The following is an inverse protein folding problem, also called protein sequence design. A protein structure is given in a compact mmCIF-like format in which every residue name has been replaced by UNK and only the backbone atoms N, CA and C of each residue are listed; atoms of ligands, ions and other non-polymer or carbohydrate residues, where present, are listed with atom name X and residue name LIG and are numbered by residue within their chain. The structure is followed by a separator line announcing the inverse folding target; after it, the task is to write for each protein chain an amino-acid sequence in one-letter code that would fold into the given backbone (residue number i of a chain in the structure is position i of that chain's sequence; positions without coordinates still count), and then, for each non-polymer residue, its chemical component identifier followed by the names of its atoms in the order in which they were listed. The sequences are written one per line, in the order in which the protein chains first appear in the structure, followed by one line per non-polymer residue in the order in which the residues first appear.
data_IF_839330067718
#
_entry.id   IF_839330067718
#
_cell.length_a   1.000
_cell.length_b   1.000
_cell.length_c   1.000
_cell.angle_alpha   90.00
_cell.angle_beta   90.00
_cell.angle_gamma   90.00
#
_symmetry.space_group_name_H-M   'P 1'
#
loop_
_entity.id
_entity.type
_entity.pdbx_description
1 polymer ?
#
# COMPACT_ATOMS: atom_id res chain seq x y z
N UNK A 1 35.40 -12.57 -4.64
CA UNK A 1 34.50 -12.42 -4.95
C UNK A 1 33.84 -10.83 -4.47
N UNK A 2 32.92 -10.00 -5.75
CA UNK A 2 32.91 -9.00 -5.23
C UNK A 2 32.04 -8.90 -4.15
N UNK A 3 31.74 -8.03 -3.18
CA UNK A 3 30.51 -7.49 -2.57
C UNK A 3 28.78 -8.10 -3.11
N UNK A 4 29.08 -7.53 -3.82
CA UNK A 4 27.22 -7.99 -4.97
C UNK A 4 27.59 -9.56 -5.39
N UNK A 5 28.55 -9.98 -5.52
CA UNK A 5 28.34 -11.58 -5.43
C UNK A 5 27.69 -12.31 -4.44
N UNK A 6 28.51 -11.85 -3.58
CA UNK A 6 28.33 -12.46 -2.28
C UNK A 6 27.00 -12.28 -1.81
N UNK A 7 26.44 -10.95 -1.70
CA UNK A 7 25.21 -10.92 -1.40
C UNK A 7 24.03 -11.67 -2.36
N UNK A 8 24.56 -11.67 -3.40
CA UNK A 8 23.17 -12.28 -4.40
C UNK A 8 23.25 -14.00 -4.08
N UNK A 9 24.31 -14.52 -3.90
CA UNK A 9 24.32 -16.24 -3.05
C UNK A 9 23.72 -16.48 -2.02
N UNK A 10 23.75 -15.02 -1.43
CA UNK A 10 23.34 -15.39 0.08
C UNK A 10 21.64 -15.48 0.34
N UNK A 11 21.05 -14.27 -0.52
CA UNK A 11 19.97 -14.29 -1.22
C UNK A 11 19.36 -15.11 -1.46
N UNK A 12 20.17 -16.07 -2.66
CA UNK A 12 19.83 -17.63 -2.92
C UNK A 12 19.40 -18.54 -2.05
N UNK A 13 20.39 -18.61 -1.79
CA UNK A 13 20.88 -19.89 -0.29
C UNK A 13 19.62 -19.78 0.64
N UNK A 14 19.25 -18.11 0.83
CA UNK A 14 17.98 -18.34 1.63
C UNK A 14 16.53 -18.10 1.10
N UNK A 15 16.50 -17.80 0.02
CA UNK A 15 15.19 -18.12 -0.88
C UNK A 15 14.52 -19.63 -0.60
N UNK A 16 16.10 -21.16 -0.47
CA UNK A 16 15.22 -21.88 -0.91
C UNK A 16 14.69 -22.20 1.09
N UNK A 17 14.53 -21.58 2.05
CA UNK A 17 14.10 -21.81 2.99
C UNK A 17 12.19 -21.02 2.89
N UNK A 18 11.58 -22.02 1.88
CA UNK A 18 9.82 -21.72 1.71
C UNK A 18 9.35 -23.38 1.59
N UNK A 19 8.46 -23.24 1.06
CA UNK A 19 7.44 -24.46 0.95
C UNK A 19 8.23 -25.92 0.65
N UNK A 20 9.67 -25.68 -0.48
CA UNK A 20 10.57 -26.69 -0.68
C UNK A 20 11.49 -27.13 0.87
N UNK A 21 11.55 -25.89 1.35
CA UNK A 21 12.22 -26.80 2.58
C UNK A 21 11.75 -27.57 3.98
N UNK A 22 10.21 -26.69 3.91
CA UNK A 22 9.02 -27.72 4.42
C UNK A 22 8.60 -29.23 3.97
N UNK A 23 8.93 -29.25 2.78
CA UNK A 23 8.97 -30.51 2.21
C UNK A 23 10.38 -31.81 2.09
N UNK A 24 11.19 -30.98 2.56
CA UNK A 24 12.71 -32.26 2.81
C UNK A 24 12.45 -33.05 4.56
N UNK A 25 13.16 -34.27 4.38
CA UNK A 25 12.74 -34.64 5.74
C UNK A 25 13.99 -34.30 6.93
N UNK A 26 13.69 -34.60 7.93
CA UNK A 26 14.68 -33.75 8.81
C UNK A 26 15.95 -33.74 8.66
N UNK A 27 16.81 -35.07 8.05
CA UNK A 27 17.88 -35.24 8.23
C UNK A 27 18.56 -34.12 7.07
N UNK A 28 17.64 -33.94 5.79
CA UNK A 28 17.81 -33.16 4.93
C UNK A 28 17.59 -31.78 5.25
N UNK A 29 17.40 -31.47 6.47
CA UNK A 29 16.33 -29.94 6.92
C UNK A 29 17.92 -29.73 7.71
N UNK A 30 18.38 -30.79 8.65
CA UNK A 30 19.64 -30.37 9.16
C UNK A 30 21.14 -30.00 8.74
N UNK A 31 20.95 -30.87 7.47
CA UNK A 31 21.94 -30.83 6.41
C UNK A 31 21.95 -29.39 6.10
N UNK A 32 21.15 -29.02 5.61
CA UNK A 32 21.06 -27.56 4.76
C UNK A 32 21.07 -26.42 5.51
N UNK A 33 20.58 -26.36 7.02
CA UNK A 33 20.32 -25.72 8.18
C UNK A 33 21.98 -25.82 8.23
N UNK A 34 22.72 -26.73 8.42
CA UNK A 34 24.28 -26.69 9.15
C UNK A 34 24.63 -25.99 7.65
N UNK A 35 24.83 -26.74 6.79
CA UNK A 35 25.26 -26.01 5.56
C UNK A 35 25.46 -24.40 5.29
N UNK A 36 23.91 -23.81 5.35
CA UNK A 36 23.33 -22.90 5.50
C UNK A 36 24.39 -21.47 6.42
N UNK A 37 24.31 -22.48 7.48
CA UNK A 37 25.20 -21.45 8.85
C UNK A 37 26.53 -21.41 8.84
N UNK A 38 27.15 -22.48 8.02
CA UNK A 38 28.98 -22.34 7.36
C UNK A 38 28.94 -21.38 6.54
N UNK A 39 27.81 -20.61 5.58
CA UNK A 39 28.02 -19.75 4.63
C UNK A 39 27.82 -18.19 5.43
N UNK A 40 26.82 -18.23 6.25
CA UNK A 40 26.59 -17.61 6.97
C UNK A 40 27.77 -16.92 7.99
N UNK A 41 28.51 -17.91 8.34
CA UNK A 41 29.63 -17.65 9.45
C UNK A 41 28.89 -16.99 10.97
N UNK A 42 29.96 -17.12 11.65
CA UNK A 42 29.43 -16.55 13.41
C UNK A 42 29.22 -15.13 13.35
N UNK A 43 29.69 -14.21 12.42
CA UNK A 43 29.45 -12.82 12.19
C UNK A 43 27.93 -12.80 11.52
N UNK A 44 27.32 -13.73 11.06
CA UNK A 44 26.07 -13.38 10.19
C UNK A 44 26.08 -12.80 8.92
N UNK A 45 25.04 -11.99 8.77
CA UNK A 45 24.69 -10.91 7.90
C UNK A 45 25.71 -10.27 7.91
N UNK A 46 26.15 -9.48 6.83
CA UNK A 46 27.07 -8.03 6.70
C UNK A 46 25.63 -6.71 6.63
N UNK A 47 26.42 -5.62 7.17
CA UNK A 47 25.15 -4.28 6.95
C UNK A 47 24.74 -4.34 5.77
N UNK A 48 25.31 -4.16 4.57
CA UNK A 48 25.20 -4.80 3.17
C UNK A 48 24.53 -5.85 2.69
N UNK A 49 24.42 -6.83 3.26
CA UNK A 49 23.63 -7.29 2.46
C UNK A 49 22.11 -7.34 3.61
N UNK A 50 21.72 -7.31 4.66
CA UNK A 50 21.07 -6.58 5.45
C UNK A 50 19.84 -5.21 5.21
N UNK A 51 20.62 -4.21 3.89
CA UNK A 51 20.01 -3.46 3.84
C UNK A 51 19.46 -3.46 2.15
N UNK A 52 20.28 -4.98 1.50
CA UNK A 52 19.87 -5.31 0.11
C UNK A 52 18.80 -6.48 0.07
N UNK A 53 18.04 -6.96 1.62
CA UNK A 53 17.74 -8.40 1.87
C UNK A 53 15.89 -7.94 2.51
N UNK A 54 15.08 -7.92 2.03
CA UNK A 54 13.96 -8.59 3.34
C UNK A 54 13.42 -8.84 4.63
N UNK A 55 12.87 -8.58 5.26
CA UNK A 55 13.02 -8.29 6.84
C UNK A 55 12.83 -10.53 6.92
N UNK A 56 12.10 -10.36 5.95
CA UNK A 56 11.75 -12.27 5.97
C UNK A 56 13.15 -13.05 5.70
N UNK A 57 13.83 -12.55 4.87
CA UNK A 57 14.92 -13.53 4.50
C UNK A 57 16.02 -12.92 5.97
N UNK A 58 16.06 -12.04 6.58
CA UNK A 58 17.03 -11.17 7.60
C UNK A 58 16.87 -12.42 8.78
N UNK A 59 15.37 -12.82 9.27
CA UNK A 59 14.64 -13.17 9.73
C UNK A 59 15.10 -14.90 9.99
N UNK A 60 14.72 -15.25 8.56
CA UNK A 60 15.82 -16.84 8.27
C UNK A 60 17.21 -17.09 8.69
N UNK A 61 18.69 -16.00 8.15
CA UNK A 61 19.01 -15.76 8.39
C UNK A 61 19.46 -15.83 10.68
N UNK A 62 19.11 -15.03 10.85
CA UNK A 62 18.86 -14.93 12.15
C UNK A 62 18.46 -16.64 12.80
N UNK A 63 17.77 -17.09 12.37
CA UNK A 63 17.03 -18.48 12.85
C UNK A 63 18.09 -19.27 12.94
N UNK A 64 18.92 -19.52 11.68
CA UNK A 64 19.36 -20.19 11.63
C UNK A 64 21.37 -20.13 11.99
N UNK A 65 21.36 -18.70 12.24
CA UNK A 65 22.73 -18.78 12.84
C UNK A 65 22.65 -19.25 14.72
N UNK A 66 21.36 -18.43 14.91
CA UNK A 66 21.31 -18.90 16.35
C UNK A 66 20.78 -20.56 16.72
N UNK A 67 20.43 -21.57 15.64
CA UNK A 67 19.96 -22.96 15.71
C UNK A 67 18.47 -22.51 16.45
N UNK A 68 18.06 -22.07 15.90
CA UNK A 68 16.42 -21.66 16.49
C UNK A 68 15.44 -22.16 15.09
N UNK A 69 15.64 -23.94 15.05
CA UNK A 69 14.95 -24.65 13.84
C UNK A 69 13.41 -24.58 13.62
N UNK A 70 12.78 -24.74 15.28
CA UNK A 70 11.61 -25.01 15.52
C UNK A 70 10.76 -23.15 15.45
N UNK A 71 11.46 -22.24 14.95
CA UNK A 71 11.17 -21.34 15.15
C UNK A 71 10.93 -20.76 13.29
N UNK A 72 12.02 -21.11 13.01
CA UNK A 72 12.33 -21.35 11.41
C UNK A 72 11.28 -21.70 10.77
N UNK A 73 10.56 -22.57 11.09
CA UNK A 73 9.76 -23.52 10.37
C UNK A 73 8.58 -23.42 10.85
N UNK A 74 8.51 -22.63 11.66
CA UNK A 74 7.31 -21.64 11.92
C UNK A 74 6.88 -20.53 11.39
N UNK A 75 8.43 -20.03 11.25
CA UNK A 75 8.10 -18.66 10.60
C UNK A 75 8.14 -18.98 8.85
N UNK A 76 8.50 -19.88 8.71
CA UNK A 76 7.77 -20.50 6.94
C UNK A 76 6.93 -20.70 6.79
N UNK A 77 5.95 -21.29 7.87
CA UNK A 77 4.62 -21.53 8.03
C UNK A 77 3.55 -20.30 7.83
N UNK A 78 4.14 -19.62 8.91
CA UNK A 78 3.26 -18.02 9.03
C UNK A 78 3.15 -17.26 7.35
N UNK A 79 4.39 -17.51 6.81
CA UNK A 79 4.93 -16.78 5.81
C UNK A 79 4.41 -17.55 4.46
N UNK A 80 3.82 -18.60 3.98
CA UNK A 80 3.10 -19.05 3.32
C UNK A 80 2.10 -19.01 3.57
N UNK A 81 1.29 -19.20 4.92
CA UNK A 81 -0.38 -19.03 5.00
C UNK A 81 -0.73 -17.55 4.70
N UNK A 82 0.20 -16.63 4.84
CA UNK A 82 -0.34 -15.22 4.01
C UNK A 82 -0.90 -14.39 5.44
N UNK A 83 -0.72 -15.21 6.46
CA UNK A 83 -0.73 -14.45 8.29
C UNK A 83 0.94 -13.77 8.37
N UNK A 84 1.50 -13.13 7.72
CA UNK A 84 2.48 -12.63 8.12
C UNK A 84 2.08 -11.71 10.10
N UNK A 85 3.16 -12.20 10.75
CA UNK A 85 2.82 -11.59 12.09
C UNK A 85 2.78 -9.79 12.06
N UNK A 86 2.11 -10.00 13.54
CA UNK A 86 1.80 -8.44 13.66
C UNK A 86 2.95 -7.56 13.48
N UNK A 87 2.57 -6.40 13.45
CA UNK A 87 3.56 -5.38 13.52
C UNK A 87 3.74 -4.32 14.78
N UNK A 88 4.71 -3.74 15.41
CA UNK A 88 5.00 -2.88 16.47
C UNK A 88 5.38 -1.34 15.95
N UNK A 89 5.12 -0.24 16.18
CA UNK A 89 6.20 0.84 15.94
C UNK A 89 6.23 1.27 16.87
N UNK A 90 7.78 1.58 16.94
CA UNK A 90 8.69 2.34 17.72
C UNK A 90 9.08 2.91 17.23
N UNK A 91 9.38 4.56 17.73
CA UNK A 91 10.03 5.93 17.07
C UNK A 91 9.78 6.04 15.90
N UNK A 92 8.85 5.81 15.08
CA UNK A 92 8.38 5.86 13.56
C UNK A 92 8.99 4.95 12.85
N UNK A 93 9.21 3.93 13.51
CA UNK A 93 9.75 2.54 12.66
C UNK A 93 8.81 1.59 12.90
N UNK A 94 8.68 0.82 12.26
CA UNK A 94 7.95 -0.46 12.06
C UNK A 94 8.77 -1.87 12.06
N UNK A 95 8.60 -2.50 12.96
CA UNK A 95 9.04 -3.91 13.47
C UNK A 95 8.55 -5.16 13.28
N UNK A 96 8.31 -5.79 12.38
CA UNK A 96 7.87 -7.36 12.41
C UNK A 96 8.01 -7.78 14.01
N UNK A 97 7.02 -8.69 14.62
CA UNK A 97 7.00 -8.81 15.98
C UNK A 97 6.31 -10.79 16.19
N UNK A 98 7.53 -11.39 15.89
CA UNK A 98 6.69 -13.14 16.17
C UNK A 98 6.95 -13.31 17.27
N UNK A 99 5.86 -13.76 17.70
CA UNK A 99 5.50 -14.01 19.51
C UNK A 99 7.33 -15.00 19.75
N UNK A 100 7.25 -15.61 19.25
CA UNK A 100 8.03 -16.52 19.25
C UNK A 100 9.50 -17.10 19.36
N UNK A 101 9.77 -15.40 17.90
CA UNK A 101 11.16 -15.26 18.05
C UNK A 101 11.96 -14.08 18.59
N UNK A 102 12.70 -14.40 20.39
CA UNK A 102 13.10 -13.33 21.01
C UNK A 102 14.53 -12.78 20.56
N UNK A 103 15.48 -12.54 20.81
CA UNK A 103 16.53 -11.91 20.69
C UNK A 103 16.59 -11.46 19.60
N UNK A 104 15.82 -11.12 18.31
CA UNK A 104 16.00 -10.50 17.03
C UNK A 104 16.00 -9.20 17.02
N UNK A 105 17.71 -8.91 16.38
CA UNK A 105 18.12 -7.41 16.75
C UNK A 105 17.07 -6.71 15.53
N UNK A 106 16.78 -5.30 16.15
CA UNK A 106 15.84 -4.46 15.35
C UNK A 106 16.25 -4.52 14.00
N UNK A 107 17.77 -4.19 13.75
CA UNK A 107 17.95 -4.12 12.07
C UNK A 107 17.63 -5.40 11.55
N UNK A 108 17.05 -6.30 12.07
CA UNK A 108 16.67 -7.46 10.98
C UNK A 108 15.31 -7.45 11.53
N UNK A 109 14.37 -7.12 12.29
CA UNK A 109 12.83 -6.77 12.41
C UNK A 109 12.59 -6.10 11.38
N UNK A 110 13.23 -4.64 10.97
CA UNK A 110 12.78 -3.70 10.67
C UNK A 110 12.16 -3.53 9.44
N UNK A 111 10.68 -3.59 9.04
CA UNK A 111 9.86 -4.15 7.63
C UNK A 111 9.35 -2.20 7.58
N UNK A 112 9.99 -1.23 7.95
CA UNK A 112 9.60 0.28 7.60
C UNK A 112 9.20 0.56 6.09
N UNK A 113 9.99 0.25 5.34
CA UNK A 113 10.04 0.00 3.76
C UNK A 113 9.26 -0.57 3.22
N UNK A 114 8.64 -2.12 4.40
CA UNK A 114 8.06 -2.97 3.26
C UNK A 114 6.82 -3.07 3.58
N UNK A 115 6.18 -2.35 4.45
CA UNK A 115 4.72 -1.88 5.11
C UNK A 115 4.20 -0.81 4.07
N UNK A 116 3.54 -1.71 3.43
CA UNK A 116 2.01 -0.89 2.36
C UNK A 116 0.50 -0.61 2.97
N UNK A 117 -0.14 0.04 2.04
CA UNK A 117 -1.43 0.49 3.25
C UNK A 117 -2.34 -0.83 2.28
N UNK A 118 -3.05 -1.77 3.84
CA UNK A 118 -3.96 -2.30 2.99
C UNK A 118 -5.21 -1.24 2.51
N UNK A 119 -6.00 -1.69 1.19
CA UNK A 119 -7.26 -0.64 0.85
C UNK A 119 -8.45 -1.47 0.29
N UNK A 120 -9.18 -0.48 0.52
CA UNK A 120 -10.58 -1.59 -0.33
C UNK A 120 -11.39 -0.22 -0.91
N UNK A 121 -11.66 -0.07 -1.81
CA UNK A 121 -12.91 0.91 -2.42
C UNK A 121 -14.26 0.57 -2.18
N UNK A 122 -15.17 0.62 -1.08
CA UNK A 122 -16.53 0.39 -0.73
C UNK A 122 -17.43 1.17 -2.08
N UNK A 123 -17.17 2.00 -2.10
CA UNK A 123 -18.26 3.36 -2.99
C UNK A 123 -17.90 4.34 -4.06
N UNK A 124 -17.71 4.93 -4.69
CA UNK A 124 -17.62 5.87 -5.22
C UNK A 124 -19.11 6.88 -6.23
N UNK A 125 -19.06 7.83 -5.65
CA UNK A 125 -20.83 8.54 -6.10
C UNK A 125 -20.77 10.06 -6.28
N UNK A 126 -21.55 10.61 -7.02
CA UNK A 126 -21.63 12.12 -6.94
C UNK A 126 -23.06 12.47 -5.50
N UNK A 127 -22.66 12.81 -4.98
CA UNK A 127 -23.12 13.32 -4.18
C UNK A 127 -23.83 15.10 -4.30
N UNK A 128 -24.61 15.30 -5.28
CA UNK A 128 -24.59 17.10 -5.93
C UNK A 128 -23.97 17.19 -6.79
N UNK A 129 -22.56 18.17 -6.45
CA UNK A 129 -21.62 18.01 -7.24
C UNK A 129 -19.95 18.03 -7.08
N UNK A 130 -20.20 17.13 -5.35
CA UNK A 130 -18.78 16.85 -5.12
C UNK A 130 -18.69 15.38 -4.86
N UNK A 131 -17.94 14.71 -4.96
CA UNK A 131 -17.35 12.52 -5.27
C UNK A 131 -17.48 12.48 -3.94
N UNK A 132 -18.06 11.86 -3.21
CA UNK A 132 -18.18 10.80 -2.18
C UNK A 132 -17.13 9.89 -2.47
N UNK A 133 -16.59 9.37 -1.80
CA UNK A 133 -15.29 8.22 -1.59
C UNK A 133 -15.46 7.30 -0.15
N UNK A 134 -16.18 6.39 -0.34
CA UNK A 134 -16.11 5.70 0.87
C UNK A 134 -15.23 3.79 0.65
N UNK A 135 -14.47 3.77 1.65
CA UNK A 135 -13.26 3.09 1.82
C UNK A 135 -12.94 2.09 2.59
N UNK A 136 -11.98 1.47 3.04
CA UNK A 136 -11.17 1.25 4.16
C UNK A 136 -9.63 1.25 3.40
N UNK A 137 -8.71 1.65 4.89
CA UNK A 137 -7.23 1.73 4.62
C UNK A 137 -6.74 2.01 5.86
N UNK A 138 -5.78 0.91 5.88
CA UNK A 138 -4.79 1.02 6.94
C UNK A 138 -3.32 0.67 6.93
N UNK A 139 -2.69 1.00 7.64
CA UNK A 139 -1.13 -0.04 7.12
C UNK A 139 -1.15 -1.55 7.46
N UNK A 140 -0.43 -2.23 6.30
CA UNK A 140 -0.26 -3.81 6.70
C UNK A 140 0.76 -4.32 7.80
N UNK A 141 -0.14 -5.16 8.63
CA UNK A 141 0.47 -5.41 9.69
C UNK A 141 0.11 -4.96 11.45
N UNK A 142 0.20 -3.74 11.13
CA UNK A 142 -0.28 -2.72 12.39
C UNK A 142 -1.56 -2.93 12.49
N UNK A 143 -1.62 -4.08 13.64
CA UNK A 143 -2.96 -3.47 14.40
C UNK A 143 -3.16 -2.16 15.74
N UNK A 144 -4.21 -1.58 15.22
CA UNK A 144 -4.66 -0.37 16.08
C UNK A 144 -5.94 -0.08 15.83
N UNK A 145 -7.06 0.72 16.66
CA UNK A 145 -8.04 1.40 16.48
C UNK A 145 -8.15 2.61 15.96
N UNK A 146 -6.77 3.35 16.24
CA UNK A 146 -6.75 4.42 15.13
C UNK A 146 -5.81 4.56 14.17
N UNK A 147 -6.38 4.82 13.31
CA UNK A 147 -5.97 4.95 11.85
C UNK A 147 -6.91 6.05 11.20
N UNK A 148 -6.00 7.37 11.18
CA UNK A 148 -6.40 8.64 10.23
C UNK A 148 -6.22 7.95 8.77
N UNK A 149 -7.15 8.78 7.76
CA UNK A 149 -7.10 8.13 6.07
C UNK A 149 -7.45 9.93 5.81
N UNK A 150 -6.73 9.89 4.79
CA UNK A 150 -7.05 11.19 3.23
C UNK A 150 -7.10 10.72 2.58
N UNK A 151 -7.89 11.26 1.61
CA UNK A 151 -7.90 11.44 0.18
C UNK A 151 -6.99 11.90 -0.15
N UNK A 152 -6.00 11.86 -1.09
CA UNK A 152 -5.15 12.43 -2.47
C UNK A 152 -5.42 12.74 -3.92
N UNK A 153 -5.78 13.54 -4.12
CA UNK A 153 -5.59 13.49 -5.67
C UNK A 153 -4.32 13.97 -6.11
N UNK A 154 -3.49 13.62 -6.64
CA UNK A 154 -2.55 13.48 -7.70
C UNK A 154 -2.14 13.95 -9.19
N UNK A 155 -2.11 14.92 -9.78
CA UNK A 155 -2.25 15.53 -10.77
C UNK A 155 -0.95 14.58 -11.95
N UNK A 156 -1.26 13.86 -12.60
CA UNK A 156 -0.41 12.59 -13.36
C UNK A 156 0.81 13.43 -14.22
N UNK A 157 0.91 14.44 -14.50
CA UNK A 157 1.85 15.27 -15.27
C UNK A 157 3.01 15.55 -13.90
N UNK A 158 2.71 17.06 -13.43
CA UNK A 158 3.06 17.93 -12.47
C UNK A 158 3.43 17.48 -11.16
N UNK A 159 3.07 15.98 -10.70
CA UNK A 159 2.23 15.78 -9.55
C UNK A 159 2.11 16.40 -8.62
N UNK A 160 1.46 17.75 -8.78
CA UNK A 160 0.49 17.87 -7.53
C UNK A 160 -0.37 17.49 -6.78
N UNK A 161 -0.54 17.84 -5.81
CA UNK A 161 -1.44 17.30 -4.85
C UNK A 161 -2.38 18.80 -4.62
N UNK A 162 -3.73 17.75 -4.26
CA UNK A 162 -4.61 17.73 -3.25
C UNK A 162 -5.41 17.37 -2.27
N UNK A 163 -4.99 17.62 -1.47
CA UNK A 163 -6.00 16.91 -0.28
C UNK A 163 -7.19 17.10 0.28
N UNK A 164 -7.82 15.80 0.65
CA UNK A 164 -9.24 15.81 1.04
C UNK A 164 -9.14 15.05 2.72
N UNK A 165 -9.59 15.82 3.70
CA UNK A 165 -9.43 14.89 4.97
C UNK A 165 -10.98 13.75 4.49
N UNK A 166 -10.55 12.68 5.01
CA UNK A 166 -11.16 11.82 5.37
C UNK A 166 -11.90 11.68 6.76
N UNK A 167 -13.78 11.48 7.19
CA UNK A 167 -13.87 11.61 8.27
C UNK A 167 -14.08 9.69 8.22
N UNK A 168 -13.52 9.32 9.31
CA UNK A 168 -13.53 8.34 10.34
C UNK A 168 -15.11 7.80 10.41
N UNK A 169 -15.30 5.86 9.92
CA UNK A 169 -16.53 5.32 9.66
C UNK A 169 -16.92 4.30 11.02
N UNK A 170 -17.68 4.13 11.24
CA UNK A 170 -17.43 3.49 12.68
C UNK A 170 -17.46 1.71 12.39
N UNK A 171 -17.58 1.00 11.00
CA UNK A 171 -17.82 -0.05 10.72
C UNK A 171 -16.84 -0.87 10.73
N UNK A 172 -15.76 -0.68 10.71
CA UNK A 172 -14.19 -1.07 11.12
C UNK A 172 -13.12 -0.13 11.00
N UNK A 173 -12.04 -0.33 12.00
CA UNK A 173 -11.17 0.58 12.26
C UNK A 173 -10.46 0.46 10.96
N UNK A 174 -10.21 1.81 10.31
CA UNK A 174 -9.75 2.34 8.53
C UNK A 174 -10.80 2.64 8.19
N UNK A 175 -12.14 2.32 8.53
CA UNK A 175 -12.93 2.91 7.56
C UNK A 175 -13.28 4.30 7.33
N UNK A 176 -13.45 4.85 6.25
CA UNK A 176 -13.73 6.30 6.06
C UNK A 176 -14.73 6.85 4.85
N UNK A 177 -14.99 8.07 5.22
CA UNK A 177 -15.82 8.23 3.70
C UNK A 177 -15.06 10.02 3.54
N UNK A 178 -14.47 10.02 2.26
CA UNK A 178 -13.87 11.40 1.90
C UNK A 178 -15.44 12.08 1.36
N UNK A 179 -15.17 13.52 1.27
CA UNK A 179 -16.04 14.32 0.01
C UNK A 179 -15.09 15.25 -0.94
N UNK A 180 -14.64 14.60 -2.02
CA UNK A 180 -13.70 15.47 -2.97
C UNK A 180 -14.72 16.51 -3.18
N UNK A 181 -14.32 17.67 -3.56
CA UNK A 181 -14.87 19.02 -4.12
C UNK A 181 -13.97 19.37 -5.62
N UNK A 182 -14.55 18.38 -6.79
CA UNK A 182 -13.32 18.57 -8.21
C UNK A 182 -13.75 20.16 -8.52
N UNK A 183 -13.93 21.28 -7.62
CA UNK A 183 -14.28 22.55 -8.21
C UNK A 183 -12.98 23.14 -8.15
N UNK A 184 -12.30 22.54 -6.65
CA UNK A 184 -11.40 23.37 -6.09
C UNK A 184 -9.63 22.75 -7.17
N UNK A 185 -9.90 21.62 -7.40
CA UNK A 185 -9.07 21.27 -7.95
C UNK A 185 -8.66 22.04 -9.70
N UNK A 186 -7.35 21.63 -10.17
CA UNK A 186 -7.06 22.69 -11.53
C UNK A 186 -7.35 21.43 -12.45
N UNK A 187 -7.87 22.21 -13.56
CA UNK A 187 -7.88 21.04 -14.73
C UNK A 187 -6.52 20.61 -15.12
N UNK A 188 -7.22 18.68 -15.48
CA UNK A 188 -6.16 17.52 -15.84
C UNK A 188 -6.14 16.62 -15.46
N UNK A 189 -5.53 15.73 -15.27
CA UNK A 189 -5.67 14.44 -14.70
C UNK A 189 -5.37 13.93 -13.95
N UNK A 190 -5.85 13.43 -12.84
CA UNK A 190 -5.74 13.17 -11.31
C UNK A 190 -5.83 11.43 -10.89
N UNK A 191 -4.60 11.38 -10.36
CA UNK A 191 -4.92 9.82 -9.96
C UNK A 191 -5.32 10.02 -8.17
N UNK A 192 -6.29 9.52 -7.67
CA UNK A 192 -6.68 9.29 -6.28
C UNK A 192 -5.83 8.22 -6.08
N UNK A 193 -5.45 8.69 -4.51
CA UNK A 193 -4.48 7.77 -3.76
C UNK A 193 -5.05 7.77 -2.16
N UNK A 194 -4.53 7.12 -1.32
CA UNK A 194 -5.17 7.70 0.00
C UNK A 194 -3.87 7.35 0.74
N UNK A 195 -3.45 8.03 2.27
CA UNK A 195 -2.56 8.11 2.81
C UNK A 195 -3.65 6.91 4.22
N UNK A 196 -2.64 6.52 4.78
CA UNK A 196 -2.77 5.69 6.38
C UNK A 196 -2.24 5.71 6.89
N UNK A 197 -2.22 6.78 8.29
CA UNK A 197 -1.17 6.95 9.49
C UNK A 197 -2.18 6.65 10.93
N UNK A 198 -1.15 5.62 11.32
CA UNK A 198 -0.87 4.89 12.53
C UNK A 198 0.09 5.30 13.15
N UNK A 199 0.15 5.09 14.28
CA UNK A 199 1.01 5.71 15.79
C UNK A 199 2.46 6.42 15.21
N UNK A 200 1.48 7.34 14.36
CA UNK A 200 2.59 8.59 13.50
C UNK A 200 3.56 7.95 12.45
N UNK A 201 2.86 6.94 11.80
CA UNK A 201 3.42 6.61 10.88
C UNK A 201 2.76 6.73 9.49
N UNK A 202 2.73 7.30 8.56
CA UNK A 202 2.06 7.47 7.30
C UNK A 202 2.85 7.14 6.25
N UNK A 203 1.63 6.14 5.35
CA UNK A 203 2.19 5.45 3.80
C UNK A 203 0.75 5.83 3.16
N UNK A 204 1.16 5.95 1.90
CA UNK A 204 0.52 6.07 0.85
C UNK A 204 0.05 4.91 -0.43
N UNK A 205 -0.51 4.66 -0.42
CA UNK A 205 -1.32 3.43 -1.72
C UNK A 205 -2.30 4.65 -3.27
N UNK A 206 -1.96 3.94 -3.93
CA UNK A 206 -3.08 4.31 -5.02
C UNK A 206 -4.22 3.50 -5.08
N UNK A 207 -5.15 4.16 -4.98
CA UNK A 207 -6.42 3.66 -4.37
C UNK A 207 -7.45 3.21 -6.13
N UNK A 208 -8.34 2.31 -5.36
CA UNK A 208 -9.14 1.83 -6.34
C UNK A 208 -9.08 0.08 -7.43
N UNK A 209 -7.92 -0.23 -7.31
CA UNK A 209 -7.82 -1.27 -7.85
C UNK A 209 -8.58 -2.24 -7.28
N UNK A 210 -8.61 -2.55 -6.13
CA UNK A 210 -9.25 -3.62 -4.73
C UNK A 210 -10.63 -2.78 -4.53
N UNK A 211 -11.59 -3.03 -5.28
CA UNK A 211 -12.86 -2.82 -4.68
C UNK A 211 -13.73 -3.73 -4.71
N UNK A 212 -15.30 -3.44 -4.24
CA UNK A 212 -16.32 -4.25 -3.99
C UNK A 212 -16.95 -4.17 -5.37
N UNK A 213 -17.92 -5.66 -5.21
CA UNK A 213 -18.42 -5.94 -6.75
C UNK A 213 -19.96 -4.80 -7.14
N UNK A 214 -20.91 -3.61 -6.34
CA UNK A 214 -21.17 -2.68 -6.15
C UNK A 214 -21.09 -1.48 -6.87
N UNK A 215 -19.42 -1.15 -6.95
CA UNK A 215 -18.51 -0.71 -7.83
C UNK A 215 -18.69 -0.35 -9.21
N UNK A 216 -19.30 0.87 -9.51
CA UNK A 216 -19.88 1.48 -10.77
C UNK A 216 -18.54 1.93 -11.55
N UNK A 217 -17.72 0.81 -12.39
CA UNK A 217 -16.70 1.36 -13.06
C UNK A 217 -16.97 1.68 -14.19
N UNK A 218 -17.59 2.25 -14.85
CA UNK A 218 -18.29 2.98 -15.87
C UNK A 218 -18.02 4.83 -15.94
N UNK A 219 -17.49 5.32 -16.67
CA UNK A 219 -16.97 6.57 -16.71
C UNK A 219 -18.25 7.44 -16.21
N UNK A 220 -18.09 7.85 -15.20
CA UNK A 220 -19.33 9.32 -14.89
C UNK A 220 -19.09 10.73 -15.00
N UNK A 221 -19.67 11.30 -15.80
CA UNK A 221 -19.36 12.84 -15.95
C UNK A 221 -20.17 13.42 -15.32
N UNK A 222 -19.78 14.78 -14.57
CA UNK A 222 -20.67 15.63 -14.28
C UNK A 222 -20.10 16.87 -13.94
N UNK A 223 -20.86 18.47 -14.23
CA UNK A 223 -20.29 19.11 -14.20
C UNK A 223 -20.37 19.88 -12.68
N UNK A 224 -19.22 20.86 -12.22
CA UNK A 224 -18.89 20.62 -11.14
C UNK A 224 -18.95 22.24 -11.01
N UNK A 225 -19.71 23.36 -10.66
CA UNK A 225 -19.02 24.47 -11.26
C UNK A 225 -18.59 25.09 -12.20
N UNK A 226 -17.70 25.58 -13.08
CA UNK A 226 -17.19 26.31 -14.37
C UNK A 226 -16.35 24.71 -14.40
N UNK A 227 -16.12 23.65 -14.19
CA UNK A 227 -15.74 22.07 -14.48
C UNK A 227 -16.83 21.06 -14.99
N UNK A 228 -15.96 20.61 -16.18
CA UNK A 228 -16.56 19.58 -16.23
C UNK A 228 -15.69 18.57 -15.53
N UNK A 229 -15.96 17.40 -14.60
CA UNK A 229 -15.46 16.28 -14.37
C UNK A 229 -15.68 14.99 -14.97
N UNK A 230 -15.22 13.54 -15.21
CA UNK A 230 -14.79 12.65 -15.31
C UNK A 230 -14.37 11.88 -14.32
N UNK A 231 -15.04 11.09 -13.46
CA UNK A 231 -14.71 9.96 -12.87
C UNK A 231 -14.73 8.61 -13.46
N UNK A 232 -13.50 7.51 -13.31
CA UNK A 232 -13.03 6.63 -14.05
C UNK A 232 -12.14 6.02 -13.80
N UNK A 233 -11.80 4.67 -14.28
CA UNK A 233 -10.76 3.76 -13.37
C UNK A 233 -9.89 3.62 -14.71
N UNK A 234 -8.48 3.42 -14.56
CA UNK A 234 -7.75 3.48 -15.54
C UNK A 234 -7.37 2.11 -15.85
N UNK A 235 -6.74 2.10 -17.04
CA UNK A 235 -6.28 0.30 -17.61
C UNK A 235 -5.88 -0.69 -16.07
N UNK A 236 -4.98 -0.27 -15.62
CA UNK A 236 -4.97 -1.18 -14.12
C UNK A 236 -5.97 -0.99 -12.57
N UNK A 237 -6.94 -0.30 -13.31
CA UNK A 237 -8.25 -0.46 -12.24
C UNK A 237 -8.26 0.57 -11.18
N UNK A 238 -7.30 1.41 -11.06
CA UNK A 238 -6.77 2.82 -10.24
C UNK A 238 -8.12 3.53 -10.32
N UNK A 239 -8.74 3.88 -9.38
CA UNK A 239 -9.62 5.70 -9.17
C UNK A 239 -8.70 7.02 -9.88
N UNK A 240 -9.66 6.72 -10.64
CA UNK A 240 -8.82 8.92 -11.37
C UNK A 240 -10.00 9.84 -11.82
N UNK A 241 -9.68 10.93 -11.70
CA UNK A 241 -10.24 11.70 -12.29
C UNK A 241 -9.82 12.78 -13.70
N UNK A 242 -11.02 12.99 -14.36
CA UNK A 242 -10.11 13.90 -15.60
C UNK A 242 -11.08 15.56 -15.06
N UNK A 243 -9.98 16.70 -14.92
CA UNK A 243 -11.12 17.74 -14.76
C UNK A 243 -10.69 18.32 -16.18
N UNK A 244 -12.09 19.00 -16.32
CA UNK A 244 -11.70 19.93 -18.01
C UNK A 244 -12.50 21.12 -17.44
N UNK A 245 -11.84 22.17 -17.90
CA UNK A 245 -12.90 23.67 -18.06
C UNK A 245 -14.67 23.35 -18.44
N UNK A 246 -15.19 23.77 -18.20
CA UNK A 246 -16.68 23.90 -18.75
C UNK A 246 -16.32 25.05 -19.67
N UNK A 247 -16.26 24.47 -21.10
CA UNK A 247 -16.28 25.83 -21.50
C UNK A 247 -17.63 25.97 -22.27
N UNK A 248 -17.75 27.22 -22.75
CA UNK A 248 -18.85 28.15 -21.95
C UNK A 248 -20.09 27.41 -22.83
N UNK A 249 -21.28 26.58 -22.02
CA UNK A 249 -22.42 26.54 -22.61
C UNK A 249 -23.45 28.02 -22.72
N UNK A 250 -23.08 28.79 -23.24
CA UNK A 250 -23.81 30.00 -23.90
C UNK A 250 -24.81 29.58 -23.84
N UNK A 251 -25.65 30.43 -22.51
CA UNK A 251 -26.95 29.99 -22.48
C UNK A 251 -27.80 30.04 -23.22
N UNK A 252 -29.05 29.43 -23.46
CA UNK A 252 -30.13 29.16 -24.50
C UNK A 252 -30.45 30.52 -24.32
N UNK A 253 -30.94 31.58 -23.40
CA UNK A 253 -31.04 32.45 -23.39
C UNK A 253 -29.81 33.59 -24.38
N UNK A 254 -29.10 33.37 -24.30
CA UNK A 254 -28.18 34.14 -25.48
C UNK A 254 -28.50 34.10 -26.89
N UNK A 255 -28.75 32.86 -27.50
CA UNK A 255 -29.07 32.51 -28.53
C UNK A 255 -30.91 32.78 -29.29
N UNK A 256 -31.87 33.35 -28.19
CA UNK A 256 -32.87 33.26 -28.73
C UNK A 256 -33.44 34.84 -28.61
N UNK A 257 -32.27 35.45 -27.96
CA UNK A 257 -31.65 37.47 -28.33
C UNK A 257 -31.47 37.72 -29.43
N UNK A 258 -30.14 36.50 -29.84
CA UNK A 258 -30.21 37.29 -31.58
C UNK A 258 -30.86 36.94 -32.60
N UNK A 259 -31.67 36.16 -32.57
CA UNK A 259 -33.22 35.62 -33.66
C UNK A 259 -34.14 36.42 -33.29
N UNK A 260 -34.12 37.65 -32.32
CA UNK A 260 -35.65 39.07 -31.96
C UNK A 260 -34.82 40.23 -32.51
N UNK A 261 -33.68 40.10 -33.12
CA UNK A 261 -32.71 41.40 -33.51
C UNK A 261 -32.74 41.63 -34.81
N UNK A 262 -32.96 40.39 -35.67
CA UNK A 262 -33.47 40.31 -37.45
C UNK A 262 -34.75 40.69 -37.94
N UNK A 263 -35.75 41.41 -37.07
CA UNK A 263 -36.71 41.42 -37.80
C UNK A 263 -36.85 43.43 -37.54
#
# INVERSE_FOLDING_TARGET
MTSECTISVLRDVLRVYDHRYLGLDHVQRERLVDGTRRVLGEEGLSDAARAAMPASVRLRAFCIQHGLRDELERLIRDEIEGGPAGAVVVGGRIYAMYPYLRGVPRKDADITTEVGVNHHLDAVTWQSRKIRIRGFAALQRVETNKTAVDVILRERTSGREHGFPAEPRRERPGAFEAVADPAVVEPGRWDVHVTATSLGVTREARFGSVRGDGVKTVRQRRTAGAKDVTVYFTKGGHLALVVTDAEGRTPLCRRLRRLRRSR
#
